data_IF_674542731766
#
_entry.id   IF_674542731766
#
_cell.length_a   1.000
_cell.length_b   1.000
_cell.length_c   1.000
_cell.angle_alpha   90.00
_cell.angle_beta   90.00
_cell.angle_gamma   90.00
#
_symmetry.space_group_name_H-M   'P 1'
#
loop_
_entity.id
_entity.type
_entity.pdbx_description
1 polymer ?
#
# COMPACT_ATOMS: atom_id res chain seq x y z
N UNK A 1 12.94 14.70 6.01
CA UNK A 1 12.54 15.45 4.85
C UNK A 1 10.90 15.47 4.85
N UNK A 2 10.47 16.24 4.80
CA UNK A 2 8.65 16.29 4.44
C UNK A 2 8.41 16.06 3.09
N UNK A 3 8.01 15.13 2.82
CA UNK A 3 7.82 14.03 1.06
C UNK A 3 6.69 15.68 0.90
N UNK A 4 6.77 17.00 0.57
CA UNK A 4 5.96 17.55 -0.38
C UNK A 4 4.47 17.21 -1.18
N UNK A 5 3.62 17.33 -0.27
CA UNK A 5 2.34 16.81 -1.46
C UNK A 5 2.10 17.41 -2.99
N UNK A 6 2.76 16.21 -3.89
CA UNK A 6 3.19 16.30 -4.97
C UNK A 6 1.68 15.87 -5.94
N UNK A 7 0.86 14.85 -5.11
CA UNK A 7 -0.07 13.93 -5.34
C UNK A 7 -1.50 14.80 -4.83
N UNK A 8 -2.70 15.20 -5.47
CA UNK A 8 -3.72 15.77 -5.12
C UNK A 8 -4.54 14.99 -4.36
N UNK A 9 -4.50 13.77 -4.65
CA UNK A 9 -5.38 12.23 -4.11
C UNK A 9 -4.86 11.78 -3.00
N UNK A 10 -3.65 11.94 -2.74
CA UNK A 10 -2.79 10.87 -2.05
C UNK A 10 -2.20 11.76 -0.63
N UNK A 11 -2.72 11.28 0.71
CA UNK A 11 -2.40 11.92 2.02
C UNK A 11 -1.59 11.09 2.85
N UNK A 12 -0.29 11.43 3.49
CA UNK A 12 0.23 10.39 4.08
C UNK A 12 -0.85 10.47 5.43
N UNK A 13 -0.73 9.29 5.70
CA UNK A 13 -1.49 8.89 7.47
C UNK A 13 -0.29 9.01 8.52
N UNK A 14 -0.34 9.42 9.06
CA UNK A 14 1.20 9.88 10.10
C UNK A 14 0.11 8.89 11.09
N UNK A 15 -0.68 8.75 10.96
CA UNK A 15 -1.13 7.92 12.54
C UNK A 15 -1.25 5.86 12.61
N UNK A 16 -0.72 5.49 11.42
CA UNK A 16 0.07 4.08 11.27
C UNK A 16 1.55 4.33 11.47
N UNK A 17 2.00 3.39 11.89
CA UNK A 17 3.64 2.54 11.80
C UNK A 17 3.93 2.59 10.45
N UNK A 18 3.30 2.52 9.18
CA UNK A 18 3.57 2.46 8.21
C UNK A 18 3.75 4.26 6.92
N UNK A 19 5.02 4.48 6.93
CA UNK A 19 5.30 5.51 5.76
C UNK A 19 4.24 6.06 4.65
N UNK A 20 3.25 4.60 4.69
CA UNK A 20 2.50 4.64 3.06
C UNK A 20 1.19 5.44 2.95
N UNK A 21 1.52 6.71 1.45
CA UNK A 21 0.43 7.21 1.20
C UNK A 21 -0.69 6.52 1.01
N UNK A 22 -1.75 6.99 1.52
CA UNK A 22 -3.38 6.23 0.85
C UNK A 22 -4.17 7.56 0.13
N UNK A 23 -4.65 6.99 -0.25
CA UNK A 23 -6.17 7.76 -1.21
C UNK A 23 -7.18 8.38 -0.39
N UNK A 24 -7.00 9.69 -0.25
CA UNK A 24 -8.02 10.92 0.54
C UNK A 24 -9.35 10.05 -0.08
N UNK A 25 -10.32 10.00 0.76
CA UNK A 25 -11.79 10.18 0.30
C UNK A 25 -11.91 8.96 0.42
N UNK A 26 -11.24 7.22 0.60
CA UNK A 26 -11.48 6.56 0.66
C UNK A 26 -10.11 5.76 1.77
N UNK A 27 -9.63 6.15 2.14
CA UNK A 27 -8.49 5.47 3.16
C UNK A 27 -7.62 4.30 2.91
N UNK A 28 -7.77 4.21 1.04
CA UNK A 28 -7.11 3.12 0.66
C UNK A 28 -5.80 3.34 0.34
N UNK A 29 -4.88 1.68 0.76
CA UNK A 29 -3.30 2.58 0.82
C UNK A 29 -3.07 2.00 -0.82
N UNK A 30 -2.23 3.07 -1.08
CA UNK A 30 -1.70 2.99 -2.46
C UNK A 30 -0.99 1.37 -3.24
N UNK A 31 -0.68 0.68 -2.19
CA UNK A 31 -0.08 -0.36 -2.17
C UNK A 31 -1.22 -1.91 -2.56
N UNK A 32 -2.75 -1.22 -1.91
CA UNK A 32 -3.43 -2.20 -2.33
C UNK A 32 -4.30 -2.21 -3.60
N UNK A 33 -4.01 -0.92 -3.90
CA UNK A 33 -4.22 -0.21 -5.71
C UNK A 33 -3.88 -1.08 -6.39
N UNK A 34 -2.30 -1.02 -6.13
CA UNK A 34 -0.92 -2.06 -6.79
C UNK A 34 -1.71 -3.41 -6.70
N UNK A 35 -1.88 -4.07 -5.99
CA UNK A 35 -2.28 -5.27 -5.45
C UNK A 35 -3.54 -5.76 -6.45
N UNK A 36 -4.39 -4.50 -6.52
CA UNK A 36 -5.67 -4.79 -7.19
C UNK A 36 -5.40 -4.72 -8.90
N UNK A 37 -4.81 -3.84 -9.14
CA UNK A 37 -4.11 -3.56 -10.86
C UNK A 37 -3.58 -5.01 -11.01
N UNK A 38 -2.28 -5.50 -9.75
CA UNK A 38 -1.06 -6.76 -10.70
C UNK A 38 -1.43 -7.51 -10.29
N UNK A 39 -2.13 -8.13 -8.68
CA UNK A 39 -2.43 -9.41 -8.37
C UNK A 39 -3.84 -9.64 -9.15
N UNK A 40 -4.73 -9.25 -8.70
CA UNK A 40 -6.22 -8.79 -8.99
C UNK A 40 -6.48 -8.68 -10.06
N UNK A 41 -5.77 -8.08 -10.91
CA UNK A 41 -5.59 -7.61 -12.59
C UNK A 41 -7.21 -6.97 -12.67
N UNK A 42 -7.18 -6.38 -12.15
CA UNK A 42 -8.52 -5.07 -11.94
C UNK A 42 -8.37 -4.11 -12.93
N UNK A 43 -8.76 -3.96 -14.08
CA UNK A 43 -8.38 -2.15 -14.49
C UNK A 43 -8.70 -1.18 -13.87
N UNK A 44 -7.91 0.04 -14.19
CA UNK A 44 -8.24 1.31 -13.09
C UNK A 44 -9.75 1.75 -12.32
N UNK A 45 -10.45 2.12 -13.78
CA UNK A 45 -11.73 2.22 -13.67
C UNK A 45 -12.43 1.27 -12.79
N UNK A 46 -12.26 0.36 -12.84
CA UNK A 46 -13.19 -0.68 -11.91
C UNK A 46 -13.30 -0.64 -10.68
N UNK A 47 -11.14 -0.41 -10.41
CA UNK A 47 -10.88 0.13 -9.02
C UNK A 47 -11.70 1.14 -8.68
N UNK A 48 -11.27 2.37 -9.30
CA UNK A 48 -12.17 3.45 -8.96
C UNK A 48 -13.45 3.40 -8.53
N UNK A 49 -14.38 2.81 -9.63
CA UNK A 49 -16.05 2.48 -8.76
C UNK A 49 -15.85 1.32 -8.03
N UNK A 50 -15.57 0.30 -7.51
CA UNK A 50 -15.45 -0.55 -6.63
C UNK A 50 -15.31 0.21 -5.18
N UNK A 51 -13.56 0.38 -5.12
CA UNK A 51 -13.29 1.35 -4.17
C UNK A 51 -14.40 2.84 -3.55
N UNK A 52 -15.13 3.58 -4.75
CA UNK A 52 -15.59 4.47 -4.78
C UNK A 52 -14.47 5.97 -4.75
N UNK A 53 -13.59 5.74 -5.40
CA UNK A 53 -12.26 6.82 -5.81
C UNK A 53 -12.32 7.42 -7.15
N UNK A 54 -11.71 8.67 -7.32
CA UNK A 54 -11.28 9.15 -8.47
C UNK A 54 -10.77 8.19 -9.23
N UNK A 55 -10.86 8.12 -11.12
CA UNK A 55 -9.80 7.26 -11.57
C UNK A 55 -8.39 7.82 -11.57
N UNK A 56 -8.58 9.30 -11.47
CA UNK A 56 -7.36 10.02 -11.57
C UNK A 56 -6.34 9.70 -10.38
N UNK A 57 -7.17 9.06 -8.84
CA UNK A 57 -6.24 8.98 -7.43
C UNK A 57 -5.54 8.08 -8.01
N UNK A 58 -6.42 6.71 -9.15
CA UNK A 58 -5.69 5.61 -9.37
C UNK A 58 -4.65 5.36 -9.86
N UNK A 59 -4.78 6.35 -11.15
CA UNK A 59 -3.38 6.57 -11.72
C UNK A 59 -2.66 7.31 -10.67
N UNK A 60 -2.32 8.24 -9.80
CA UNK A 60 -1.47 8.60 -8.78
C UNK A 60 -1.22 8.21 -7.92
N UNK A 61 -2.15 6.71 -7.51
CA UNK A 61 -1.36 5.87 -6.43
C UNK A 61 -0.74 4.71 -7.39
N UNK A 62 -1.17 4.83 -8.70
CA UNK A 62 -0.02 3.50 -9.36
C UNK A 62 1.14 4.32 -9.97
N UNK A 63 1.53 5.83 -10.07
CA UNK A 63 3.05 6.32 -10.14
C UNK A 63 3.28 6.21 -9.10
N UNK A 64 2.69 7.03 -8.25
CA UNK A 64 3.55 6.58 -6.66
C UNK A 64 4.00 5.30 -5.82
N UNK A 65 3.38 4.12 -6.43
CA UNK A 65 4.15 2.97 -5.82
C UNK A 65 4.86 2.64 -7.24
N UNK A 66 4.94 2.92 -8.18
CA UNK A 66 5.77 2.88 -9.25
C UNK A 66 7.56 3.75 -8.62
N UNK A 67 7.16 4.78 -8.51
CA UNK A 67 8.29 5.86 -8.19
C UNK A 67 9.11 5.07 -6.67
N UNK A 68 7.93 5.11 -6.18
CA UNK A 68 8.37 4.39 -4.48
C UNK A 68 8.25 3.56 -3.84
N UNK A 69 8.37 2.43 -4.88
CA UNK A 69 8.09 0.46 -4.46
C UNK A 69 9.45 0.21 -4.11
N UNK A 70 10.87 1.11 -3.89
CA UNK A 70 12.00 0.90 -3.25
C UNK A 70 11.63 1.25 -1.49
N UNK A 71 11.13 2.13 -1.37
CA UNK A 71 10.42 2.84 0.22
C UNK A 71 9.33 1.96 0.25
N UNK A 72 7.85 1.41 -0.25
CA UNK A 72 7.09 0.86 0.45
C UNK A 72 7.58 -0.67 0.28
N UNK A 73 8.36 -1.23 -0.23
CA UNK A 73 8.99 -2.50 0.11
C UNK A 73 9.90 -2.30 1.29
N UNK A 74 10.49 -1.65 1.73
CA UNK A 74 11.83 -1.74 2.83
C UNK A 74 11.06 -0.98 3.94
N UNK A 75 9.89 -0.08 3.93
CA UNK A 75 8.52 -0.27 5.10
C UNK A 75 7.96 -1.85 5.32
N UNK A 76 7.33 -2.46 4.17
CA UNK A 76 7.00 -3.67 4.41
C UNK A 76 7.80 -4.69 5.11
N UNK A 77 8.89 -4.95 4.60
CA UNK A 77 10.58 -5.85 5.05
C UNK A 77 10.44 -5.18 6.81
N UNK A 78 10.41 -3.90 7.08
CA UNK A 78 11.00 -3.57 8.38
C UNK A 78 9.50 -3.63 9.07
N UNK A 79 8.42 -3.82 8.95
CA UNK A 79 7.30 -4.40 9.34
C UNK A 79 7.66 -5.37 9.79
N UNK A 80 7.86 -6.32 8.71
CA UNK A 80 8.02 -7.68 8.65
C UNK A 80 8.98 -8.35 9.48
N UNK A 81 9.94 -7.75 10.02
CA UNK A 81 10.63 -8.01 11.02
C UNK A 81 10.38 -7.39 12.26
N UNK A 82 9.75 -6.39 12.49
CA UNK A 82 9.08 -6.25 14.00
C UNK A 82 7.90 -7.36 13.76
N UNK A 83 7.02 -7.42 13.21
CA UNK A 83 5.99 -8.61 13.20
C UNK A 83 6.51 -10.14 13.58
N UNK A 84 7.76 -10.53 12.95
CA UNK A 84 8.98 -11.88 13.37
C UNK A 84 9.06 -11.29 14.91
N UNK A 85 9.54 -10.15 15.01
CA UNK A 85 10.12 -10.23 16.36
C UNK A 85 9.17 -10.18 17.92
N UNK A 86 7.94 -10.14 17.27
CA UNK A 86 6.27 -10.47 18.51
C UNK A 86 6.06 -11.75 17.62
N UNK A 87 6.34 -12.64 17.43
CA UNK A 87 6.06 -13.93 17.13
C UNK A 87 5.04 -14.51 16.18
N UNK A 88 4.64 -13.29 15.83
CA UNK A 88 3.18 -13.41 14.64
C UNK A 88 3.20 -14.10 13.26
N UNK A 89 4.22 -14.87 13.12
CA UNK A 89 4.97 -16.32 12.37
C UNK A 89 5.40 -17.11 12.82
N UNK A 90 5.24 -17.70 14.39
CA UNK A 90 4.96 -18.92 15.06
C UNK A 90 3.60 -19.57 14.81
N UNK A 91 3.58 -20.17 13.65
CA UNK A 91 2.56 -21.06 13.43
C UNK A 91 2.30 -21.69 11.99
N UNK A 92 3.34 -21.84 11.43
CA UNK A 92 3.43 -23.49 10.55
C UNK A 92 4.95 -23.77 10.70
N UNK A 93 5.69 -23.75 11.21
CA UNK A 93 6.08 -25.00 11.50
C UNK A 93 6.06 -26.32 11.01
N UNK A 94 6.58 -26.41 9.74
CA UNK A 94 6.17 -27.64 8.88
C UNK A 94 6.57 -29.07 9.83
N UNK A 95 5.96 -29.46 11.06
CA UNK A 95 6.21 -31.14 11.43
C UNK A 95 5.21 -31.75 10.69
N UNK A 96 6.27 -32.12 9.79
CA UNK A 96 6.31 -33.84 9.54
C UNK A 96 7.43 -34.79 9.27
N UNK A 97 7.25 -36.00 10.00
CA UNK A 97 8.99 -36.64 9.94
C UNK A 97 9.46 -37.30 8.77
#
# INVERSE_FOLDING_TARGET
>A
MKAKAKYLYLEIRSDKRSREMCVRGAGVRASTIWHDRYISRMEPKQIAKDRDIKLEAVYEALEYCQENWAIICQEKDRERGTLEQRGFFEGRQSDRP
#
